data_IF_807362749406
#
_entry.id   IF_807362749406
#
_cell.length_a   1.000
_cell.length_b   1.000
_cell.length_c   1.000
_cell.angle_alpha   90.00
_cell.angle_beta   90.00
_cell.angle_gamma   90.00
#
_symmetry.space_group_name_H-M   'P 1'
#
loop_
_entity.id
_entity.type
_entity.pdbx_description
1 polymer ?
#
# COMPACT_ATOMS: atom_id res chain seq x y z
N UNK A 1 -9.08 23.58 5.01
CA UNK A 1 -9.25 22.38 5.06
C UNK A 1 -8.88 21.06 3.95
N UNK A 2 -7.54 21.53 2.93
CA UNK A 2 -6.54 20.83 2.05
C UNK A 2 -5.62 20.37 2.95
N UNK A 3 -5.22 21.29 4.06
CA UNK A 3 -4.20 21.07 4.91
C UNK A 3 -4.11 19.96 5.90
N UNK A 4 -5.31 19.43 5.76
CA UNK A 4 -5.40 17.76 6.67
C UNK A 4 -5.44 16.64 6.13
N UNK A 5 -5.63 16.61 4.80
CA UNK A 5 -5.68 15.78 3.91
C UNK A 5 -4.04 14.91 3.33
N UNK A 6 -3.12 16.02 3.53
CA UNK A 6 -1.92 15.75 2.90
C UNK A 6 -1.24 14.78 4.50
N UNK A 7 -1.28 15.38 5.51
CA UNK A 7 -0.62 14.39 6.75
C UNK A 7 -1.42 13.04 6.34
N UNK A 8 -3.04 12.87 5.82
CA UNK A 8 -3.50 11.86 5.81
C UNK A 8 -2.76 10.68 4.85
N UNK A 9 -2.66 11.29 3.51
CA UNK A 9 -1.83 10.64 2.54
C UNK A 9 -0.53 10.14 2.64
N UNK A 10 0.11 11.20 3.40
CA UNK A 10 1.70 10.43 4.06
C UNK A 10 1.13 9.65 5.03
N UNK A 11 0.58 9.57 5.95
CA UNK A 11 0.15 7.99 7.11
C UNK A 11 -0.26 7.10 6.21
N UNK A 12 -1.12 7.04 5.06
CA UNK A 12 -1.11 5.81 4.00
C UNK A 12 0.42 5.31 3.02
N UNK A 13 0.88 6.49 2.85
CA UNK A 13 2.30 5.81 2.35
C UNK A 13 2.78 5.11 3.05
N UNK A 14 3.29 5.51 4.64
CA UNK A 14 3.83 4.84 5.78
C UNK A 14 3.38 3.60 5.81
N UNK A 15 1.83 3.73 6.17
CA UNK A 15 1.08 2.33 6.04
C UNK A 15 1.36 1.25 4.78
N UNK A 16 1.65 1.74 3.81
CA UNK A 16 1.67 1.10 2.67
C UNK A 16 3.15 0.43 2.61
N UNK A 17 4.02 1.20 3.03
CA UNK A 17 5.52 0.66 3.29
C UNK A 17 6.34 -0.29 4.80
N UNK A 18 4.99 -0.17 5.50
CA UNK A 18 5.31 -1.01 7.09
C UNK A 18 5.31 -2.38 6.61
N UNK A 19 4.19 -3.68 5.91
CA UNK A 19 4.66 -4.83 5.37
C UNK A 19 5.37 -5.07 4.08
N UNK A 20 5.59 -4.28 3.08
CA UNK A 20 6.14 -4.70 1.62
C UNK A 20 7.52 -5.12 2.22
N UNK A 21 8.29 -4.80 3.56
CA UNK A 21 9.12 -5.44 4.03
C UNK A 21 9.13 -6.32 5.20
N UNK A 22 7.65 -6.78 5.64
CA UNK A 22 7.71 -7.84 7.04
C UNK A 22 8.04 -9.65 6.07
N UNK A 23 7.64 -9.61 5.10
CA UNK A 23 7.92 -10.84 4.80
C UNK A 23 9.16 -11.28 4.87
N UNK A 24 10.58 -10.39 3.80
CA UNK A 24 11.42 -10.72 3.85
C UNK A 24 12.53 -10.56 5.64
N UNK A 25 11.78 -9.76 6.34
CA UNK A 25 12.02 -9.81 7.87
C UNK A 25 11.50 -10.79 8.64
N UNK A 26 10.35 -11.76 8.34
CA UNK A 26 9.65 -12.72 8.92
C UNK A 26 10.26 -14.37 8.47
N UNK A 27 10.31 -13.86 7.08
CA UNK A 27 10.58 -15.55 6.42
C UNK A 27 11.58 -16.04 6.96
N UNK A 28 12.83 -16.19 7.41
CA UNK A 28 13.57 -16.98 8.03
C UNK A 28 12.87 -17.13 9.19
N UNK A 29 11.84 -17.12 10.10
CA UNK A 29 11.45 -17.99 11.25
C UNK A 29 9.91 -18.09 10.71
N UNK A 30 9.42 -18.05 9.90
CA UNK A 30 7.98 -18.82 8.84
C UNK A 30 8.18 -20.11 8.43
N UNK A 31 9.42 -19.98 7.53
CA UNK A 31 9.00 -21.38 6.30
C UNK A 31 9.80 -22.43 7.24
N UNK A 32 10.62 -23.00 8.40
CA UNK A 32 10.75 -23.84 8.94
C UNK A 32 9.45 -24.38 10.32
N UNK A 33 8.72 -23.27 10.56
CA UNK A 33 7.55 -23.73 11.23
C UNK A 33 6.07 -23.76 10.11
N UNK A 34 6.27 -23.32 8.98
CA UNK A 34 5.54 -23.90 7.90
C UNK A 34 5.62 -25.05 7.25
N UNK A 35 7.04 -25.67 7.78
CA UNK A 35 7.47 -26.77 7.00
C UNK A 35 7.66 -26.55 5.16
N UNK A 36 7.76 -25.56 4.94
CA UNK A 36 8.24 -25.68 3.52
C UNK A 36 9.72 -25.15 2.66
N UNK A 37 10.41 -25.28 1.96
CA UNK A 37 11.22 -24.87 1.29
C UNK A 37 11.57 -23.37 1.72
N UNK A 38 12.71 -22.80 1.93
CA UNK A 38 13.20 -21.01 1.61
C UNK A 38 12.46 -20.71 0.46
N UNK A 39 12.45 -20.82 -0.49
CA UNK A 39 12.93 -20.46 -1.70
C UNK A 39 10.42 -20.54 -2.10
N UNK A 40 10.05 -20.64 -0.89
CA UNK A 40 8.51 -20.42 -1.47
C UNK A 40 7.73 -19.31 -0.96
N UNK A 41 8.86 -18.49 -0.34
CA UNK A 41 9.01 -16.64 -0.38
C UNK A 41 8.88 -16.54 -1.73
N UNK A 42 9.00 -16.51 -2.57
CA UNK A 42 8.81 -16.63 -4.30
C UNK A 42 7.94 -16.25 -4.56
N UNK A 43 6.80 -17.79 -4.28
CA UNK A 43 5.47 -17.59 -4.99
C UNK A 43 4.64 -16.51 -3.68
N UNK A 44 4.79 -16.76 -2.96
CA UNK A 44 4.66 -15.03 -2.03
C UNK A 44 4.31 -13.82 -2.46
N UNK A 45 5.48 -13.60 -2.93
CA UNK A 45 5.60 -12.10 -3.80
C UNK A 45 5.33 -12.22 -5.05
N UNK A 46 5.71 -13.48 -5.78
CA UNK A 46 4.88 -13.25 -7.37
C UNK A 46 2.84 -13.20 -7.11
N UNK A 47 2.82 -13.77 -6.23
CA UNK A 47 0.87 -13.59 -5.79
C UNK A 47 0.95 -12.07 -5.61
N UNK A 48 1.34 -11.52 -4.66
CA UNK A 48 1.48 -10.30 -4.14
C UNK A 48 1.64 -9.25 -5.61
N UNK A 49 3.14 -9.69 -6.20
CA UNK A 49 4.00 -8.46 -7.40
C UNK A 49 1.99 -8.40 -8.57
N UNK A 50 1.73 -9.96 -8.77
CA UNK A 50 0.09 -10.60 -9.88
C UNK A 50 -0.78 -9.22 -9.30
N UNK A 51 -0.99 -9.80 -8.05
CA UNK A 51 -1.90 -8.78 -7.69
C UNK A 51 -1.39 -7.26 -7.78
N UNK A 52 -0.78 -6.61 -7.65
CA UNK A 52 -0.54 -5.16 -7.36
C UNK A 52 -0.77 -4.90 -8.77
N UNK A 53 0.34 -5.46 -9.75
CA UNK A 53 0.00 -5.51 -11.82
C UNK A 53 -1.63 -5.16 -11.78
N UNK A 54 -2.23 -6.24 -11.73
CA UNK A 54 -3.48 -6.22 -11.72
C UNK A 54 -4.09 -4.95 -11.49
N UNK A 55 -4.16 -4.89 -10.27
CA UNK A 55 -4.83 -3.85 -9.58
C UNK A 55 -4.28 -2.45 -10.09
N UNK A 56 -3.13 -1.99 -10.48
CA UNK A 56 -2.51 -0.58 -10.51
C UNK A 56 -3.52 -0.37 -12.21
N UNK A 57 -3.31 -1.46 -12.87
CA UNK A 57 -3.86 -1.36 -14.38
C UNK A 57 -5.16 -0.97 -14.51
N UNK A 58 -6.07 -1.29 -12.99
CA UNK A 58 -7.80 -1.25 -12.81
C UNK A 58 -7.67 0.35 -12.21
N UNK A 59 -6.46 0.79 -11.59
CA UNK A 59 -6.67 1.45 -10.51
C UNK A 59 -7.43 2.87 -11.08
N UNK A 60 -7.52 3.44 -12.16
CA UNK A 60 -8.01 4.75 -13.08
C UNK A 60 -9.52 4.55 -13.13
N UNK A 61 -9.73 3.18 -13.70
CA UNK A 61 -10.91 2.65 -13.82
C UNK A 61 -12.04 2.50 -12.25
N UNK A 62 -11.52 2.33 -11.08
CA UNK A 62 -11.77 2.39 -9.71
C UNK A 62 -11.74 3.63 -9.43
N UNK A 63 -10.86 4.65 -9.62
CA UNK A 63 -10.98 6.10 -9.21
C UNK A 63 -11.82 6.92 -9.56
N UNK A 64 -12.13 6.34 -11.21
CA UNK A 64 -13.24 6.88 -11.69
C UNK A 64 -14.56 6.66 -11.29
N UNK A 65 -14.91 5.32 -10.90
CA UNK A 65 -16.37 5.41 -10.56
C UNK A 65 -16.39 5.32 -8.84
N UNK A 66 -15.52 4.90 -7.77
CA UNK A 66 -15.86 5.55 -6.29
C UNK A 66 -15.20 6.38 -5.74
N UNK A 67 -14.03 7.62 -6.78
CA UNK A 67 -13.53 8.23 -6.01
C UNK A 67 -12.33 8.25 -5.36
N UNK A 68 -11.08 8.83 -5.30
CA UNK A 68 -10.03 8.09 -5.02
C UNK A 68 -9.89 7.83 -3.53
N UNK A 69 -10.55 8.79 -2.38
CA UNK A 69 -10.60 8.27 -1.20
C UNK A 69 -11.17 6.94 -0.93
N UNK A 70 -12.36 6.71 -1.64
CA UNK A 70 -13.35 5.04 -1.59
C UNK A 70 -12.37 4.16 -1.79
N UNK A 71 -11.51 4.80 -3.06
CA UNK A 71 -10.49 3.16 -3.57
C UNK A 71 -9.16 3.28 -2.53
N UNK A 72 -8.90 4.66 -1.87
CA UNK A 72 -7.85 4.11 -0.56
C UNK A 72 -8.28 3.97 0.38
N UNK A 73 -9.43 4.12 0.73
CA UNK A 73 -10.06 3.51 2.09
C UNK A 73 -10.18 2.10 2.44
N UNK A 74 -10.61 1.77 0.84
CA UNK A 74 -11.30 0.15 0.76
C UNK A 74 -9.63 -0.62 0.39
N UNK A 75 -8.71 0.12 -0.07
CA UNK A 75 -7.85 -0.75 -0.62
C UNK A 75 -6.62 -0.94 0.66
N UNK A 76 -6.98 -0.44 1.77
CA UNK A 76 -6.38 0.24 2.65
C UNK A 76 -6.44 -1.25 3.92
N UNK A 77 -8.14 -1.14 3.93
CA UNK A 77 -8.95 -2.10 4.07
C UNK A 77 -8.64 -3.25 4.01
N UNK A 78 -8.49 -3.38 2.80
CA UNK A 78 -8.32 -4.99 1.87
C UNK A 78 -6.80 -5.54 2.80
N UNK A 79 -6.02 -4.47 2.70
CA UNK A 79 -4.51 -4.77 2.88
C UNK A 79 -4.34 -5.17 4.35
N UNK A 80 -5.53 -4.42 5.21
CA UNK A 80 -5.54 -4.34 6.63
C UNK A 80 -5.83 -5.98 6.79
N UNK A 81 -7.24 -6.45 6.50
CA UNK A 81 -7.60 -7.53 6.67
C UNK A 81 -7.04 -8.96 6.41
N UNK A 82 -5.74 -8.28 4.87
CA UNK A 82 -4.33 -9.82 4.79
C UNK A 82 -3.44 -9.77 5.56
N UNK A 83 -3.08 -8.51 6.38
CA UNK A 83 -2.09 -8.85 7.33
C UNK A 83 -2.58 -9.82 8.25
N UNK A 84 -3.86 -9.26 9.02
CA UNK A 84 -4.70 -10.04 9.72
C UNK A 84 -4.66 -11.05 9.48
N UNK A 85 -5.00 -11.19 8.22
CA UNK A 85 -5.33 -13.12 7.86
C UNK A 85 -3.94 -13.63 7.81
N UNK A 86 -2.68 -12.95 7.73
CA UNK A 86 -1.11 -13.64 7.57
C UNK A 86 -1.02 -13.86 9.37
N UNK A 87 -1.23 -13.08 10.04
CA UNK A 87 -1.38 -13.08 11.24
C UNK A 87 -1.90 -13.99 12.44
N UNK A 88 -2.72 -14.55 11.48
CA UNK A 88 -3.37 -15.80 11.96
C UNK A 88 -3.56 -17.23 11.05
N UNK A 89 -2.85 -17.15 10.10
CA UNK A 89 -2.16 -18.00 9.23
C UNK A 89 -1.25 -19.27 10.17
N UNK A 90 -1.73 -20.37 10.07
CA UNK A 90 -0.85 -21.50 10.44
C UNK A 90 -0.27 -22.68 9.44
N UNK A 91 -0.60 -22.56 7.81
CA UNK A 91 -0.37 -23.15 7.33
C UNK A 91 0.13 -22.38 5.70
N UNK A 92 1.05 -22.72 4.72
CA UNK A 92 1.70 -21.73 3.56
C UNK A 92 0.16 -21.36 2.32
N UNK A 93 -0.64 -22.42 2.19
CA UNK A 93 -1.31 -22.09 2.00
C UNK A 93 -2.64 -20.72 2.18
N UNK A 94 -2.88 -20.67 3.39
CA UNK A 94 -3.67 -19.52 3.81
C UNK A 94 -3.14 -18.55 3.40
N UNK A 95 -1.41 -18.37 3.87
CA UNK A 95 -0.83 -17.14 3.49
C UNK A 95 -0.73 -16.86 1.66
N UNK A 96 -0.82 -17.98 0.78
CA UNK A 96 -1.10 -18.27 -0.61
C UNK A 96 -2.63 -16.93 -0.64
N UNK A 97 -3.92 -17.47 -0.01
CA UNK A 97 -4.70 -17.09 -0.13
C UNK A 97 -4.99 -15.50 0.14
N UNK A 98 -4.07 -15.18 1.40
CA UNK A 98 -4.12 -13.77 1.59
C UNK A 98 -3.35 -12.59 1.24
N UNK A 99 -2.16 -13.40 0.12
CA UNK A 99 -1.84 -12.61 -0.62
C UNK A 99 -2.44 -11.93 -1.61
N UNK A 100 -3.41 -12.51 -2.16
CA UNK A 100 -4.01 -12.09 -2.79
C UNK A 100 -4.88 -10.65 -3.01
N UNK A 101 -5.70 -11.08 -1.48
CA UNK A 101 -6.28 -9.46 -1.56
C UNK A 101 -4.80 -8.22 -0.95
N UNK A 102 -4.07 -8.71 -0.65
CA UNK A 102 -2.79 -7.96 -0.14
C UNK A 102 -2.03 -7.18 -1.39
N UNK A 103 -2.13 -7.79 -2.41
CA UNK A 103 -1.65 -7.44 -3.36
C UNK A 103 -2.44 -6.60 -4.34
N UNK A 104 -3.97 -7.00 -4.56
CA UNK A 104 -4.97 -5.92 -4.75
C UNK A 104 -4.93 -4.57 -4.57
N UNK A 105 -5.02 -4.67 -3.16
CA UNK A 105 -5.12 -3.75 -1.96
C UNK A 105 -3.83 -2.28 -2.48
N UNK A 106 -2.72 -2.96 -2.12
CA UNK A 106 -1.66 -2.50 -2.23
C UNK A 106 -1.39 -1.55 -3.57
N UNK A 107 -1.88 -2.34 -4.93
CA UNK A 107 -1.58 -1.58 -5.78
C UNK A 107 -2.43 -0.79 -6.39
N UNK A 108 -3.65 -0.85 -5.71
CA UNK A 108 -4.73 0.45 -6.40
C UNK A 108 -4.52 1.48 -5.24
N UNK A 109 -3.97 1.54 -4.21
CA UNK A 109 -3.91 2.11 -3.45
C UNK A 109 -2.38 3.20 -3.96
N UNK A 110 -1.81 2.56 -4.21
CA UNK A 110 -0.48 3.28 -4.22
C UNK A 110 -0.73 4.14 -5.83
N UNK A 111 -1.52 3.57 -6.89
CA UNK A 111 -1.67 4.16 -8.48
C UNK A 111 -2.45 5.50 -8.17
N UNK A 112 -3.65 5.34 -7.28
CA UNK A 112 -4.67 5.98 -6.81
C UNK A 112 -4.02 7.41 -5.88
N UNK A 113 -3.26 7.28 -5.40
CA UNK A 113 -2.42 8.03 -4.55
C UNK A 113 -1.85 8.54 -5.17
N UNK A 114 -0.42 7.98 -5.44
CA UNK A 114 0.37 9.01 -6.95
C UNK A 114 -0.47 9.77 -7.49
N UNK A 115 -1.44 9.29 -8.30
CA UNK A 115 -2.33 10.10 -9.46
C UNK A 115 -3.22 11.13 -8.75
N UNK A 116 -3.46 11.32 -7.64
CA UNK A 116 -4.72 12.67 -6.65
C UNK A 116 -2.87 13.39 -6.40
N UNK A 117 -1.96 12.92 -5.93
CA UNK A 117 -0.75 13.99 -5.44
C UNK A 117 -0.49 14.71 -6.44
N UNK A 118 0.29 13.63 -7.89
CA UNK A 118 -0.28 14.78 -8.87
C UNK A 118 -0.85 16.24 -9.50
N UNK A 119 -2.31 15.44 -9.24
CA UNK A 119 -3.28 16.11 -9.78
C UNK A 119 -3.49 17.54 -8.64
N UNK A 120 -2.82 17.52 -7.83
CA UNK A 120 -3.82 18.20 -6.72
C UNK A 120 -2.65 18.84 -6.01
N UNK A 121 -1.35 18.74 -5.71
CA UNK A 121 -0.19 19.04 -4.68
C UNK A 121 0.97 19.18 -5.79
N UNK A 122 2.16 20.07 -5.37
CA UNK A 122 3.07 20.13 -5.93
C UNK A 122 3.94 19.37 -6.07
N UNK A 123 4.84 19.37 -7.19
CA UNK A 123 5.66 17.85 -7.40
C UNK A 123 6.81 17.47 -6.35
N UNK A 124 7.08 18.20 -5.01
CA UNK A 124 7.72 18.16 -3.86
C UNK A 124 6.99 16.99 -3.15
N UNK A 125 5.74 17.45 -3.03
CA UNK A 125 4.97 16.19 -2.26
C UNK A 125 4.96 14.82 -3.38
N UNK A 126 5.23 14.60 -4.44
CA UNK A 126 5.24 13.51 -5.02
C UNK A 126 6.57 12.64 -3.78
N UNK A 127 7.99 13.49 -4.00
CA UNK A 127 8.84 13.11 -3.01
C UNK A 127 8.88 12.64 -2.00
N UNK A 128 7.87 13.24 -1.29
CA UNK A 128 8.23 13.60 0.16
C UNK A 128 6.98 12.27 0.44
N UNK A 129 6.17 11.96 -0.37
CA UNK A 129 5.19 10.74 -0.69
C UNK A 129 6.07 9.63 -0.71
N UNK A 130 7.09 9.40 -1.52
CA UNK A 130 7.84 8.40 -1.58
C UNK A 130 8.63 8.46 -0.65
N UNK A 131 9.38 9.44 0.25
CA UNK A 131 10.17 9.37 1.62
C UNK A 131 9.52 8.46 2.50
N UNK A 132 7.92 8.79 2.90
CA UNK A 132 7.44 8.21 3.73
C UNK A 132 7.10 6.63 3.61
N UNK A 133 6.76 6.29 2.27
CA UNK A 133 7.09 4.73 2.06
C UNK A 133 8.20 4.01 2.56
N UNK A 134 9.62 4.84 2.25
CA UNK A 134 10.91 4.56 2.75
C UNK A 134 10.68 4.54 4.22
N UNK A 135 10.47 5.32 5.21
CA UNK A 135 10.28 5.24 6.61
C UNK A 135 9.16 3.97 6.52
N UNK A 136 8.32 3.98 6.41
CA UNK A 136 7.64 2.51 6.45
C UNK A 136 8.00 1.60 6.00
N UNK A 137 8.91 1.17 5.17
CA UNK A 137 9.87 -0.42 4.85
C UNK A 137 10.72 -0.21 5.86
N UNK A 138 11.35 0.88 6.22
CA UNK A 138 12.46 0.89 7.53
C UNK A 138 11.45 0.49 9.15
N UNK A 139 10.40 0.99 9.06
CA UNK A 139 9.67 0.35 11.17
C UNK A 139 9.02 -0.85 10.50
N UNK A 140 8.85 -1.55 9.30
CA UNK A 140 8.26 -2.69 8.88
C UNK A 140 9.05 -3.91 9.72
N UNK A 141 10.06 -3.82 9.68
CA UNK A 141 11.16 -5.07 9.97
C UNK A 141 11.81 -4.76 11.33
N UNK A 142 12.10 -3.12 12.08
CA UNK A 142 12.17 -3.42 13.22
C UNK A 142 11.06 -3.51 14.28
N UNK A 143 9.49 -3.57 14.37
CA UNK A 143 8.41 -4.05 14.11
C UNK A 143 8.63 -6.08 14.33
N UNK A 144 9.18 -5.94 13.25
CA UNK A 144 8.88 -7.71 13.22
C UNK A 144 10.14 -8.26 14.55
N UNK A 145 11.28 -7.81 14.15
CA UNK A 145 12.48 -7.72 14.98
C UNK A 145 12.10 -7.69 16.34
N UNK A 146 11.30 -6.59 17.09
CA UNK A 146 11.28 -6.48 18.24
C UNK A 146 10.13 -7.41 18.89
N UNK A 147 9.15 -7.85 18.24
CA UNK A 147 8.17 -9.29 18.00
C UNK A 147 9.04 -10.15 18.43
N UNK A 148 9.84 -11.00 17.95
CA UNK A 148 11.01 -11.85 17.26
C UNK A 148 12.22 -11.97 18.38
N UNK A 149 12.50 -11.05 18.73
CA UNK A 149 13.63 -10.84 19.88
C UNK A 149 12.91 -10.99 21.88
N UNK A 150 11.85 -10.46 21.43
CA UNK A 150 10.43 -10.30 22.61
C UNK A 150 10.00 -11.90 22.99
N UNK A 151 10.69 -13.10 22.01
CA UNK A 151 10.04 -14.12 22.36
C UNK A 151 8.70 -14.29 21.24
N UNK A 152 8.51 -13.88 20.98
CA UNK A 152 6.78 -13.26 20.70
C UNK A 152 7.02 -14.31 19.46
N UNK A 153 5.68 -14.82 18.12
CA UNK A 153 5.89 -15.58 17.34
C UNK A 153 5.70 -14.43 16.04
N UNK A 154 6.47 -14.61 14.63
CA UNK A 154 6.47 -14.00 13.58
C UNK A 154 4.76 -13.35 13.43
N UNK A 155 3.79 -14.36 13.55
CA UNK A 155 2.16 -14.03 13.88
C UNK A 155 2.04 -12.81 14.62
N UNK A 156 2.43 -12.08 15.75
CA UNK A 156 2.49 -11.17 15.98
C UNK A 156 2.89 -9.60 15.20
N UNK A 157 4.07 -9.62 15.21
CA UNK A 157 4.47 -8.93 14.32
C UNK A 157 3.61 -8.47 13.29
N UNK A 158 3.36 -9.31 12.65
CA UNK A 158 1.93 -9.18 11.19
C UNK A 158 0.61 -8.25 12.46
N UNK A 159 0.11 -9.16 13.49
CA UNK A 159 -0.84 -8.37 14.01
C UNK A 159 -0.92 -6.99 14.42
N UNK A 160 0.44 -6.78 14.82
CA UNK A 160 0.27 -5.33 15.18
C UNK A 160 0.59 -4.32 13.64
N UNK A 161 0.90 -4.30 12.71
CA UNK A 161 0.63 -3.78 11.47
C UNK A 161 -0.57 -4.11 11.54
N UNK A 162 -1.30 -4.91 11.61
CA UNK A 162 -2.42 -4.89 10.79
C UNK A 162 -3.95 -4.38 11.91
N UNK A 163 -3.25 -4.42 13.09
CA UNK A 163 -3.91 -3.52 13.87
C UNK A 163 -4.00 -1.69 13.40
N UNK A 164 -2.77 -1.40 13.62
CA UNK A 164 -2.41 -0.32 12.60
C UNK A 164 -3.09 0.10 12.02
N UNK A 165 -2.92 -0.48 10.34
CA UNK A 165 -3.61 -0.22 9.50
C UNK A 165 -5.19 -0.58 9.66
N UNK A 166 -5.97 -1.05 10.06
CA UNK A 166 -7.27 -0.82 10.61
C UNK A 166 -7.31 0.07 11.15
N UNK A 167 -6.61 0.31 12.29
CA UNK A 167 -7.10 1.92 12.64
C UNK A 167 -6.98 3.33 11.61
N UNK A 168 -5.69 2.91 11.37
CA UNK A 168 -5.67 4.03 9.80
C UNK A 168 -6.84 3.52 8.73
N UNK A 169 -7.69 2.70 8.50
CA UNK A 169 -8.35 2.70 7.66
C UNK A 169 -10.05 2.81 8.03
N UNK A 170 -10.11 3.09 9.32
CA UNK A 170 -10.78 4.01 10.15
C UNK A 170 -10.93 5.34 9.85
N UNK A 171 -9.96 6.03 9.99
CA UNK A 171 -9.57 7.05 9.65
C UNK A 171 -9.65 7.34 8.43
N UNK A 172 -9.34 6.68 7.49
CA UNK A 172 -9.54 6.89 6.00
C UNK A 172 -10.81 7.22 5.99
N UNK A 173 -11.84 6.07 6.43
CA UNK A 173 -13.08 6.62 5.90
C UNK A 173 -14.05 7.70 6.46
N UNK A 174 -13.43 8.43 8.06
CA UNK A 174 -13.86 9.04 8.21
C UNK A 174 -13.12 10.35 7.37
N UNK A 175 -12.11 10.20 6.82
CA UNK A 175 -11.48 11.51 5.76
C UNK A 175 -12.35 11.55 4.76
N UNK A 176 -13.23 10.67 4.49
CA UNK A 176 -13.99 10.52 2.73
C UNK A 176 -14.59 12.12 2.76
N UNK A 177 -15.13 12.83 3.69
CA UNK A 177 -15.50 14.23 3.29
C UNK A 177 -14.74 15.27 2.61
N UNK A 178 -13.31 14.93 3.11
CA UNK A 178 -12.09 15.94 2.75
C UNK A 178 -11.60 15.82 1.37
N UNK A 179 -12.02 14.52 0.82
CA UNK A 179 -11.34 13.95 -0.90
C UNK A 179 -11.74 14.95 -1.88
N UNK A 180 -11.35 16.12 -2.47
CA UNK A 180 -12.30 16.55 -3.95
C UNK A 180 -12.21 15.28 -4.67
N UNK A 181 -13.28 15.56 -6.00
CA UNK A 181 -13.71 14.78 -6.74
C UNK A 181 -12.90 15.44 -7.95
N UNK A 182 -12.27 14.40 -8.69
CA UNK A 182 -11.59 14.63 -10.02
C UNK A 182 -12.11 15.61 -10.69
N UNK A 183 -11.56 16.44 -10.72
CA UNK A 183 -12.38 17.31 -11.89
C UNK A 183 -12.72 16.83 -13.29
N UNK A 184 -14.04 16.82 -13.86
CA UNK A 184 -14.09 16.08 -14.77
C UNK A 184 -12.95 16.70 -15.76
N UNK A 185 -12.60 15.30 -16.33
CA UNK A 185 -11.69 15.34 -17.27
C UNK A 185 -12.16 16.11 -18.31
N UNK A 186 -11.31 17.45 -19.01
CA UNK A 186 -11.79 18.36 -19.89
C UNK A 186 -12.20 17.34 -21.11
N UNK A 187 -13.56 17.93 -22.05
CA UNK A 187 -13.39 17.10 -23.34
C UNK A 187 -12.37 17.27 -24.19
N UNK A 188 -11.73 16.05 -24.27
CA UNK A 188 -10.44 16.02 -25.21
C UNK A 188 -10.15 17.45 -26.18
N UNK A 189 -8.78 16.94 -26.36
CA UNK A 189 -7.97 17.35 -27.83
C UNK A 189 -7.22 18.12 -27.80
N UNK A 190 -6.45 18.52 -26.16
CA UNK A 190 -4.77 19.26 -26.55
C UNK A 190 -4.29 18.33 -25.80
N UNK A 191 -3.86 17.72 -26.21
CA UNK A 191 -1.97 17.13 -25.75
C UNK A 191 -1.32 18.47 -26.36
N UNK A 192 -0.51 19.06 -25.14
CA UNK A 192 0.31 19.95 -25.36
C UNK A 192 1.36 19.28 -25.00
N UNK A 193 1.58 19.12 -26.38
CA UNK A 193 2.98 18.29 -26.59
C UNK A 193 4.05 20.21 -26.23
N UNK A 194 4.00 19.75 -24.74
CA UNK A 194 5.18 20.59 -24.40
C UNK A 194 6.51 19.94 -25.00
N UNK A 195 6.98 20.20 -26.02
CA UNK A 195 8.05 20.74 -27.05
C UNK A 195 8.95 21.73 -26.00
N UNK A 196 9.79 21.88 -25.43
CA UNK A 196 10.77 22.19 -24.72
C UNK A 196 11.55 22.95 -25.76
N UNK A 197 11.68 23.79 -25.92
CA UNK A 197 12.68 24.28 -27.45
C UNK A 197 14.11 23.76 -26.46
N UNK A 198 14.86 23.28 -27.58
CA UNK A 198 15.98 22.33 -27.34
C UNK A 198 16.83 23.85 -27.11
N UNK A 199 17.90 24.09 -26.12
CA UNK A 199 18.88 24.57 -25.88
C UNK A 199 19.91 25.23 -27.17
N UNK A 200 19.37 24.38 -28.58
CA UNK A 200 20.47 24.55 -29.58
C UNK A 200 19.68 25.65 -30.51
N UNK A 201 18.56 25.79 -30.70
CA UNK A 201 18.03 26.66 -31.29
C UNK A 201 18.24 28.26 -30.70
#
# INVERSE_FOLDING_TARGET
MTQLLLPIIYLAFISLGLPDSLLGSAWPTMYPQLGVPFSYAGILSMIISLGTIVSSLNSDRLTRALGTGRVTALSVGMTAAALFGFSVSGQFWMLCLWAVPYGLGAGSVDAALNNYVALHYESRHMSWLHCMWGVGTTIGPVVMGVALSGGLSWNSGYRYIALFQIALTAVLFCSLPLWHKRPDAAPDGTCLLYTSPSPRD
#
